data_IF_638091833264
#
_entry.id   IF_638091833264
#
_cell.length_a   1.000
_cell.length_b   1.000
_cell.length_c   1.000
_cell.angle_alpha   90.00
_cell.angle_beta   90.00
_cell.angle_gamma   90.00
#
_symmetry.space_group_name_H-M   'P 1'
#
loop_
_entity.id
_entity.type
_entity.pdbx_description
1 polymer ?
#
# COMPACT_ATOMS: atom_id res chain seq x y z
N UNK A 1 27.44 6.51 -5.85
CA UNK A 1 26.09 6.34 -6.01
C UNK A 1 24.82 7.53 -5.48
N UNK A 2 25.52 8.28 -4.44
CA UNK A 2 25.17 9.56 -3.93
C UNK A 2 24.43 10.15 -5.12
N UNK A 3 24.93 10.34 -6.40
CA UNK A 3 24.10 11.51 -7.50
C UNK A 3 23.14 11.45 -7.99
N UNK A 4 22.63 10.23 -7.81
CA UNK A 4 21.63 9.68 -8.52
C UNK A 4 19.35 9.98 -7.68
N UNK A 5 20.23 10.21 -6.14
CA UNK A 5 19.19 10.61 -5.35
C UNK A 5 19.21 11.87 -5.04
N UNK A 6 19.90 12.48 -5.44
CA UNK A 6 20.11 14.60 -4.73
C UNK A 6 19.59 14.89 -6.32
N UNK A 7 19.55 14.23 -7.05
CA UNK A 7 19.05 14.79 -8.64
C UNK A 7 17.47 14.93 -8.64
N UNK A 8 17.00 15.92 -8.83
CA UNK A 8 15.55 16.26 -8.91
C UNK A 8 14.66 15.04 -9.76
N UNK A 9 15.32 14.59 -10.58
CA UNK A 9 14.87 13.71 -11.83
C UNK A 9 14.85 12.34 -11.31
N UNK A 10 16.36 11.89 -10.49
CA UNK A 10 16.16 10.76 -10.01
C UNK A 10 15.36 10.31 -8.93
N UNK A 11 15.10 11.42 -8.12
CA UNK A 11 13.87 11.26 -6.80
C UNK A 11 12.30 10.86 -7.32
N UNK A 12 11.89 11.26 -8.61
CA UNK A 12 11.21 11.79 -9.13
C UNK A 12 10.50 9.88 -10.21
N UNK A 13 12.17 9.45 -10.65
CA UNK A 13 11.81 8.38 -11.18
C UNK A 13 11.49 6.87 -9.63
N UNK A 14 12.08 7.36 -8.94
CA UNK A 14 12.48 6.59 -7.70
C UNK A 14 10.48 6.68 -7.39
N UNK A 15 10.74 7.75 -7.02
CA UNK A 15 8.78 8.28 -6.85
C UNK A 15 7.77 7.15 -7.88
N UNK A 16 8.31 6.96 -9.09
CA UNK A 16 7.20 7.07 -10.07
C UNK A 16 7.08 5.08 -10.20
N UNK A 17 8.73 4.71 -10.37
CA UNK A 17 8.58 3.15 -9.82
C UNK A 17 7.98 2.41 -8.37
N UNK A 18 8.56 2.97 -7.60
CA UNK A 18 7.60 2.86 -6.15
C UNK A 18 6.22 2.54 -6.30
N UNK A 19 5.83 4.03 -7.35
CA UNK A 19 4.23 3.88 -7.36
C UNK A 19 3.87 2.75 -8.29
N UNK A 20 4.45 2.55 -9.70
CA UNK A 20 4.17 1.17 -10.22
C UNK A 20 4.18 -0.04 -9.16
N UNK A 21 5.27 -0.33 -8.61
CA UNK A 21 5.36 -1.41 -7.75
C UNK A 21 4.16 -1.89 -6.85
N UNK A 22 4.09 -0.81 -6.09
CA UNK A 22 2.60 -0.30 -5.10
C UNK A 22 1.15 -0.85 -6.54
N UNK A 23 1.06 -0.57 -7.21
CA UNK A 23 0.34 -0.56 -8.51
C UNK A 23 -0.19 -2.48 -8.95
N UNK A 24 0.89 -2.65 -8.72
CA UNK A 24 1.32 -3.94 -9.68
C UNK A 24 1.24 -5.09 -7.96
N UNK A 25 1.33 -4.26 -6.97
CA UNK A 25 0.79 -5.37 -5.97
C UNK A 25 -0.33 -5.40 -5.42
N UNK A 26 -0.37 -4.29 -5.64
CA UNK A 26 -2.35 -4.10 -5.10
C UNK A 26 -3.31 -4.51 -6.18
N UNK A 27 -2.81 -4.91 -7.44
CA UNK A 27 -3.76 -5.49 -8.21
C UNK A 27 -3.65 -6.91 -8.36
N UNK A 28 -2.50 -7.65 -7.72
CA UNK A 28 -2.77 -8.95 -7.35
C UNK A 28 -3.01 -9.02 -6.24
N UNK A 29 -3.00 -8.19 -5.22
CA UNK A 29 -3.87 -8.06 -3.70
C UNK A 29 -4.92 -8.55 -4.08
N UNK A 30 -5.98 -7.65 -4.84
CA UNK A 30 -6.94 -7.38 -5.60
C UNK A 30 -7.41 -8.41 -5.34
N UNK A 31 -6.75 -9.23 -6.76
CA UNK A 31 -7.15 -10.33 -7.95
C UNK A 31 -7.41 -11.79 -6.75
N UNK A 32 -6.04 -11.61 -6.20
CA UNK A 32 -6.99 -12.53 -4.47
C UNK A 32 -7.70 -12.67 -3.98
N UNK A 33 -8.13 -11.36 -3.38
CA UNK A 33 -9.03 -11.10 -2.69
C UNK A 33 -10.47 -11.35 -3.57
N UNK A 34 -10.78 -11.22 -4.38
CA UNK A 34 -12.02 -11.50 -4.89
C UNK A 34 -12.41 -12.85 -5.37
N UNK A 35 -11.66 -13.11 -5.63
CA UNK A 35 -11.82 -15.08 -5.43
C UNK A 35 -12.61 -15.50 -4.51
N UNK A 36 -12.65 -14.85 -3.15
CA UNK A 36 -13.61 -15.08 -2.14
C UNK A 36 -14.46 -14.70 -2.32
N UNK A 37 -15.49 -14.06 -3.27
CA UNK A 37 -16.48 -13.99 -3.74
C UNK A 37 -16.97 -15.10 -4.38
N UNK A 38 -15.94 -15.98 -5.26
CA UNK A 38 -16.65 -16.92 -6.67
C UNK A 38 -16.47 -18.55 -5.44
N UNK A 39 -15.25 -18.78 -5.23
CA UNK A 39 -15.00 -20.05 -4.53
C UNK A 39 -13.88 -19.60 -3.26
N UNK A 40 -14.56 -20.24 -2.09
CA UNK A 40 -13.60 -20.24 -0.98
C UNK A 40 -12.71 -20.93 -0.83
N UNK A 41 -12.88 -22.01 -1.66
CA UNK A 41 -11.65 -23.38 -2.06
C UNK A 41 -10.51 -22.65 -2.46
N UNK A 42 -10.69 -21.59 -3.84
CA UNK A 42 -9.16 -21.18 -4.44
C UNK A 42 -8.95 -19.78 -3.42
N UNK A 43 -9.27 -18.67 -2.69
CA UNK A 43 -9.39 -18.55 -1.91
C UNK A 43 -8.65 -18.49 -1.25
N UNK A 44 -8.78 -19.73 0.16
CA UNK A 44 -8.40 -20.21 1.03
C UNK A 44 -6.54 -21.12 0.40
N UNK A 45 -6.75 -21.51 -0.92
CA UNK A 45 -5.31 -21.96 -1.34
C UNK A 45 -4.30 -20.96 -1.54
N UNK A 46 -5.08 -20.14 -2.79
CA UNK A 46 -4.28 -18.74 -2.90
C UNK A 46 -3.47 -18.04 -1.82
N UNK A 47 -4.32 -17.95 -0.63
CA UNK A 47 -4.42 -16.99 0.66
C UNK A 47 -2.97 -17.69 1.53
N UNK A 48 -3.10 -19.24 1.59
CA UNK A 48 -2.26 -20.23 2.64
C UNK A 48 -0.84 -19.90 1.60
N UNK A 49 -0.68 -20.20 0.21
CA UNK A 49 0.09 -19.85 -0.57
C UNK A 49 0.70 -18.71 -0.39
N UNK A 50 0.12 -17.76 -0.07
CA UNK A 50 0.92 -16.36 0.56
C UNK A 50 1.34 -16.36 1.69
N UNK A 51 0.40 -16.43 2.50
CA UNK A 51 1.04 -16.51 4.25
C UNK A 51 2.32 -17.23 4.29
N UNK A 52 2.06 -18.44 3.86
CA UNK A 52 3.18 -19.72 4.40
C UNK A 52 4.42 -19.52 3.70
N UNK A 53 4.38 -18.74 2.41
CA UNK A 53 5.90 -19.03 1.53
C UNK A 53 6.66 -18.43 2.42
N UNK A 54 7.88 -18.68 2.53
CA UNK A 54 9.05 -17.83 2.91
C UNK A 54 9.28 -16.70 2.40
N UNK A 55 9.31 -16.89 0.62
CA UNK A 55 10.16 -15.90 0.12
C UNK A 55 9.01 -14.69 0.29
N UNK A 56 8.07 -15.02 -0.15
CA UNK A 56 6.88 -13.89 -0.02
C UNK A 56 7.17 -13.27 1.87
N UNK A 57 6.67 -14.00 2.34
CA UNK A 57 7.15 -13.67 3.95
C UNK A 57 8.27 -13.33 4.49
N UNK A 58 9.04 -13.32 3.90
CA UNK A 58 10.96 -12.97 4.43
C UNK A 58 11.47 -11.87 3.21
N UNK A 59 11.03 -12.08 2.32
CA UNK A 59 11.32 -11.18 1.29
C UNK A 59 10.58 -10.30 0.58
N UNK A 60 9.12 -10.48 -0.11
CA UNK A 60 8.72 -9.48 -0.49
C UNK A 60 7.39 -8.84 0.72
N UNK A 61 7.18 -9.08 1.43
CA UNK A 61 6.33 -8.41 2.53
C UNK A 61 7.22 -7.48 3.33
N UNK A 62 8.77 -7.79 4.04
CA UNK A 62 9.38 -6.31 4.07
C UNK A 62 9.72 -5.37 2.74
N UNK A 63 10.22 -6.01 1.37
CA UNK A 63 9.91 -5.13 0.08
C UNK A 63 8.64 -4.00 0.40
N UNK A 64 7.81 -4.51 0.79
CA UNK A 64 6.21 -3.74 0.40
C UNK A 64 6.25 -2.82 1.50
N UNK A 65 6.80 -3.43 2.75
CA UNK A 65 6.70 -2.59 3.75
C UNK A 65 7.29 -0.92 3.56
N UNK A 66 8.43 -1.22 3.46
CA UNK A 66 9.51 -0.20 3.04
C UNK A 66 9.09 0.58 1.50
N UNK A 67 8.77 -0.36 0.32
CA UNK A 67 7.93 0.61 -0.70
C UNK A 67 6.80 1.79 -0.42
N UNK A 68 5.68 0.87 0.61
CA UNK A 68 4.49 1.82 0.96
C UNK A 68 5.40 3.32 1.93
N UNK A 69 5.82 2.84 2.52
CA UNK A 69 6.44 3.73 3.50
C UNK A 69 7.17 5.00 2.97
N UNK A 70 8.60 4.32 1.53
CA UNK A 70 9.20 5.20 1.20
C UNK A 70 8.53 6.07 0.08
N UNK A 71 6.87 5.54 -0.29
CA UNK A 71 6.50 6.19 -1.44
C UNK A 71 5.41 7.12 -0.76
N UNK A 72 5.23 6.78 0.14
CA UNK A 72 4.42 8.09 1.31
C UNK A 72 5.28 9.10 1.23
N UNK A 73 6.55 8.82 2.52
CA UNK A 73 6.93 9.90 2.62
C UNK A 73 8.02 10.57 1.85
N UNK A 74 8.13 10.02 0.43
CA UNK A 74 8.70 10.90 -0.57
C UNK A 74 7.59 11.70 -1.55
N UNK A 75 6.94 11.26 -1.22
CA UNK A 75 4.70 11.97 -1.42
C UNK A 75 5.05 13.39 -1.41
N UNK A 76 5.18 13.25 0.34
CA UNK A 76 5.02 14.09 1.32
C UNK A 76 6.64 15.24 1.27
N UNK A 77 7.70 14.93 1.10
CA UNK A 77 9.16 15.42 0.88
C UNK A 77 9.23 16.49 -0.27
N UNK A 78 8.30 15.75 -1.72
CA UNK A 78 8.17 16.15 -3.02
C UNK A 78 7.12 17.27 -3.10
N UNK A 79 5.82 17.08 -2.52
CA UNK A 79 5.27 18.01 -2.57
C UNK A 79 5.72 19.22 -1.66
N UNK A 80 6.19 19.09 -0.23
CA UNK A 80 6.95 20.28 0.63
C UNK A 80 7.84 21.00 -0.20
N UNK A 81 8.99 20.36 -1.14
CA UNK A 81 10.14 21.00 -1.41
C UNK A 81 9.21 21.77 -2.79
N UNK A 82 8.34 20.94 -3.62
CA UNK A 82 7.61 21.41 -4.81
C UNK A 82 7.21 23.16 -4.37
N UNK A 83 6.40 23.25 -3.48
CA UNK A 83 5.94 24.58 -2.18
C UNK A 83 6.97 25.19 -2.36
N UNK A 84 7.97 24.88 -1.47
CA UNK A 84 8.75 25.65 -0.87
C UNK A 84 9.69 26.47 -2.19
N UNK A 85 9.92 26.17 -3.15
CA UNK A 85 10.40 26.50 -4.31
C UNK A 85 9.84 27.29 -5.49
N UNK A 86 7.79 27.60 -4.81
CA UNK A 86 7.46 28.70 -5.50
C UNK A 86 6.91 29.51 -4.57
N UNK A 87 7.86 30.56 -4.44
CA UNK A 87 7.35 32.09 -3.51
C UNK A 87 6.34 32.84 -4.04
N UNK A 88 6.18 33.22 -5.20
CA UNK A 88 5.28 33.79 -5.97
C UNK A 88 4.42 32.70 -6.49
N UNK A 89 3.02 33.10 -6.02
CA UNK A 89 1.60 32.58 -6.70
C UNK A 89 1.40 32.71 -8.46
N UNK A 90 1.01 32.01 -8.90
CA UNK A 90 0.68 32.46 -10.17
C UNK A 90 -0.67 33.61 -10.13
N UNK A 91 -0.36 34.59 -10.75
CA UNK A 91 -1.47 35.79 -11.05
C UNK A 91 -2.51 35.59 -11.68
N UNK A 92 -2.37 34.02 -12.05
CA UNK A 92 -3.89 33.55 -12.75
C UNK A 92 -3.93 32.34 -12.75
N UNK A 93 -4.36 31.62 -12.04
CA UNK A 93 -4.46 30.19 -12.02
C UNK A 93 -5.31 29.62 -12.56
N UNK A 94 -5.13 28.59 -13.30
CA UNK A 94 -5.77 27.93 -14.46
C UNK A 94 -5.44 26.47 -14.06
N UNK A 95 -5.52 26.00 -13.48
CA UNK A 95 -4.82 24.47 -12.60
C UNK A 95 -5.73 23.54 -13.44
N UNK A 96 -6.91 23.72 -13.85
CA UNK A 96 -7.85 22.76 -14.56
C UNK A 96 -7.91 22.63 -16.16
N UNK A 97 -6.91 23.65 -16.59
CA UNK A 97 -6.71 23.53 -17.81
C UNK A 97 -4.95 22.41 -17.89
N UNK A 98 -4.21 22.60 -17.02
CA UNK A 98 -3.25 21.76 -17.46
C UNK A 98 -2.98 20.52 -16.15
N UNK A 99 -3.88 20.33 -15.67
CA UNK A 99 -3.90 19.03 -14.58
C UNK A 99 -5.20 18.93 -14.28
N UNK A 100 -5.29 16.99 -14.30
CA UNK A 100 -6.54 16.46 -13.72
C UNK A 100 -6.79 16.67 -12.07
N UNK A 101 -8.52 16.87 -11.90
CA UNK A 101 -8.63 17.08 -10.24
C UNK A 101 -7.94 16.09 -9.44
N UNK A 102 -7.61 15.22 -9.59
CA UNK A 102 -6.73 13.76 -8.80
C UNK A 102 -5.70 14.38 -8.56
N UNK A 103 -4.31 14.69 -9.61
CA UNK A 103 -3.29 15.41 -9.53
C UNK A 103 -2.95 16.21 -8.63
N UNK A 104 -4.00 17.76 -8.42
CA UNK A 104 -3.93 18.55 -7.88
C UNK A 104 -4.19 18.49 -6.74
N UNK A 105 -4.88 17.09 -6.07
CA UNK A 105 -5.89 16.48 -4.84
C UNK A 105 -4.82 15.57 -4.19
N UNK A 106 -3.57 14.94 -5.27
CA UNK A 106 -2.76 14.37 -4.48
C UNK A 106 -2.67 13.82 -3.18
N UNK A 107 -2.37 14.41 -2.53
CA UNK A 107 -1.77 14.91 -1.12
C UNK A 107 -3.09 14.51 0.10
N UNK A 108 -4.59 14.99 -0.81
CA UNK A 108 -5.44 14.80 0.47
C UNK A 108 -5.84 13.09 -0.16
N UNK A 109 -6.09 12.63 -1.38
CA UNK A 109 -5.77 11.72 -1.34
C UNK A 109 -5.19 10.71 -0.86
N UNK A 110 -3.77 10.87 -1.52
CA UNK A 110 -2.59 10.42 -0.47
C UNK A 110 -3.11 9.88 1.22
N UNK A 111 -3.75 10.76 1.80
CA UNK A 111 -4.03 10.98 3.19
C UNK A 111 -4.77 9.91 3.43
N UNK A 112 -6.05 9.88 2.20
CA UNK A 112 -7.20 8.60 2.76
C UNK A 112 -6.73 7.28 2.39
N UNK A 113 -5.66 7.61 1.12
CA UNK A 113 -5.21 5.93 1.42
C UNK A 113 -4.10 5.42 2.19
N UNK A 114 -3.92 6.19 2.89
CA UNK A 114 -2.55 6.20 4.12
C UNK A 114 -3.64 5.86 5.26
N UNK A 115 -5.09 6.36 5.51
CA UNK A 115 -5.85 5.95 6.66
C UNK A 115 -6.76 4.80 6.72
N UNK A 116 -6.86 4.41 5.56
CA UNK A 116 -7.28 3.12 5.05
C UNK A 116 -6.30 2.28 5.13
N UNK A 117 -5.40 2.15 4.89
CA UNK A 117 -3.64 1.46 4.87
C UNK A 117 -3.86 0.94 6.64
N UNK A 118 -3.57 2.07 7.32
CA UNK A 118 -3.21 2.38 8.54
C UNK A 118 -4.48 1.13 9.16
N UNK A 119 -5.88 1.40 9.47
CA UNK A 119 -6.88 0.35 9.21
C UNK A 119 -6.60 -1.06 9.10
N UNK A 120 -6.46 -0.90 8.02
CA UNK A 120 -6.24 -2.16 6.81
C UNK A 120 -4.90 -3.08 7.89
N UNK A 121 -4.16 -2.60 8.03
CA UNK A 121 -2.78 -3.39 9.01
C UNK A 121 -3.01 -3.58 10.27
N UNK A 122 -4.16 -2.76 10.75
CA UNK A 122 -4.49 -3.14 11.93
C UNK A 122 -5.69 -4.14 12.27
N UNK A 123 -6.53 -4.10 11.02
CA UNK A 123 -7.58 -5.27 11.40
C UNK A 123 -7.03 -6.63 10.92
N UNK A 124 -5.69 -7.08 10.44
CA UNK A 124 -5.65 -8.00 8.86
C UNK A 124 -4.29 -8.84 9.53
N UNK A 125 -2.94 -7.58 9.16
CA UNK A 125 -1.83 -8.00 9.49
C UNK A 125 -1.31 -7.67 10.55
N UNK A 126 -1.60 -7.19 11.84
CA UNK A 126 -1.59 -6.80 13.41
C UNK A 126 -1.83 -8.19 13.58
N UNK A 127 -3.08 -8.90 13.51
CA UNK A 127 -3.64 -9.96 13.85
C UNK A 127 -3.29 -11.47 13.80
N UNK A 128 -2.83 -11.55 12.22
CA UNK A 128 -1.76 -12.51 11.40
C UNK A 128 -0.40 -12.80 12.09
N UNK A 129 -0.04 -11.54 12.41
CA UNK A 129 1.85 -11.61 12.81
C UNK A 129 1.40 -11.51 14.55
N UNK A 130 0.40 -11.27 15.32
CA UNK A 130 0.45 -12.07 16.68
C UNK A 130 -0.07 -13.66 16.20
N UNK A 131 -0.75 -13.95 15.53
CA UNK A 131 -1.28 -15.70 15.84
C UNK A 131 0.21 -16.22 15.25
N UNK A 132 0.85 -16.29 13.85
CA UNK A 132 2.20 -16.30 13.61
C UNK A 132 3.07 -16.35 14.89
N UNK A 133 3.41 -15.60 15.39
CA UNK A 133 4.54 -15.63 15.99
C UNK A 133 4.73 -14.96 17.60
N UNK A 134 3.44 -14.92 18.14
CA UNK A 134 3.33 -14.81 19.01
C UNK A 134 2.40 -15.83 20.02
N UNK A 135 1.37 -16.55 19.78
CA UNK A 135 0.96 -17.46 19.87
C UNK A 135 1.25 -18.56 19.22
N UNK A 136 1.87 -18.88 18.82
CA UNK A 136 2.89 -20.14 18.29
C UNK A 136 1.83 -21.14 18.29
N UNK A 137 0.69 -21.18 17.99
CA UNK A 137 -0.46 -22.02 17.77
C UNK A 137 -0.10 -23.15 16.68
N UNK A 138 0.20 -24.22 16.34
CA UNK A 138 0.29 -25.05 15.29
C UNK A 138 -1.37 -24.51 14.13
N UNK A 139 -0.76 -24.28 12.90
CA UNK A 139 -1.22 -24.20 11.86
C UNK A 139 -2.98 -24.55 11.80
N UNK A 140 -3.34 -23.77 12.55
CA UNK A 140 -5.03 -24.21 13.09
C UNK A 140 -5.49 -23.39 11.50
N UNK A 141 -6.12 -24.31 10.73
CA UNK A 141 -6.92 -24.05 9.71
C UNK A 141 -7.71 -22.64 9.56
N UNK A 142 -7.34 -21.87 8.84
CA UNK A 142 -7.97 -20.48 8.49
C UNK A 142 -9.87 -20.24 8.32
N UNK A 143 -9.88 -21.47 8.55
CA UNK A 143 -11.71 -21.92 8.56
C UNK A 143 -12.77 -21.20 9.64
N UNK A 144 -11.66 -20.83 10.97
CA UNK A 144 -12.30 -20.15 11.95
C UNK A 144 -11.65 -18.03 12.06
N UNK A 145 -10.75 -18.00 10.90
CA UNK A 145 -11.21 -16.50 10.37
C UNK A 145 -12.48 -16.17 9.40
N UNK A 146 -13.68 -16.56 10.36
CA UNK A 146 -14.51 -16.12 9.40
C UNK A 146 -13.95 -14.85 9.99
N UNK A 147 -14.88 -13.61 8.59
CA UNK A 147 -15.15 -12.66 8.39
C UNK A 147 -16.08 -11.98 10.02
N UNK A 148 -16.18 -11.20 10.93
CA UNK A 148 -17.03 -11.38 11.77
C UNK A 148 -18.21 -11.33 11.01
N UNK A 149 -19.15 -12.06 10.61
CA UNK A 149 -20.60 -12.74 10.46
C UNK A 149 -21.01 -11.43 11.25
N UNK A 150 -21.45 -10.80 10.83
CA UNK A 150 -22.58 -9.51 11.65
C UNK A 150 -23.89 -10.00 11.46
N UNK A 151 -24.07 -11.12 11.63
CA UNK A 151 -25.11 -11.66 11.49
C UNK A 151 -25.06 -13.17 13.04
N UNK A 152 -25.59 -12.45 13.95
CA UNK A 152 -26.00 -13.21 15.26
C UNK A 152 -26.98 -14.28 14.40
N UNK A 153 -26.65 -15.76 14.24
CA UNK A 153 -28.02 -16.86 14.31
C UNK A 153 -28.71 -16.52 15.32
#
# INVERSE_FOLDING_TARGET
MNKLFNSSIGRKIAMALSGVFLIVFLTQHFLINITSVFSEGIFNMLSHFMGNNPLVQFILQPILIVGVIFHFVMGFVLDWQNRKARPVKYAVYKGSRNSMFVSRNMIISGIVILSFLALHFYDFWVPEMDYKYIQVLPAVSYTHLTLPTILPV
#
